data_IF_394100815899
#
_entry.id   IF_394100815899
#
_cell.length_a   1.000
_cell.length_b   1.000
_cell.length_c   1.000
_cell.angle_alpha   90.00
_cell.angle_beta   90.00
_cell.angle_gamma   90.00
#
_symmetry.space_group_name_H-M   'P 1'
#
loop_
_entity.id
_entity.type
_entity.pdbx_description
1 polymer ?
#
# COMPACT_ATOMS: atom_id res chain seq x y z
N UNK A 1 4.84 -13.02 24.58
CA UNK A 1 4.01 -12.54 23.01
C UNK A 1 5.20 -12.14 22.33
N UNK A 2 4.42 -12.25 21.25
CA UNK A 2 4.98 -11.45 19.72
C UNK A 2 4.43 -10.14 19.38
N UNK A 3 5.36 -9.31 18.99
CA UNK A 3 4.75 -8.01 18.79
C UNK A 3 3.50 -8.29 17.60
N UNK A 4 2.63 -7.09 17.52
CA UNK A 4 1.94 -6.57 16.27
C UNK A 4 2.49 -5.66 15.82
N UNK A 5 2.22 -4.92 14.71
CA UNK A 5 3.17 -4.30 13.55
C UNK A 5 1.95 -3.61 13.26
N UNK A 6 1.48 -2.08 13.13
CA UNK A 6 0.30 -1.90 13.01
C UNK A 6 1.36 -0.48 11.32
N UNK A 7 1.39 -0.81 10.21
CA UNK A 7 1.71 0.34 9.18
C UNK A 7 1.07 1.61 8.41
N UNK A 8 1.77 2.71 8.94
CA UNK A 8 1.01 3.12 8.37
C UNK A 8 1.10 3.70 7.42
N UNK A 9 0.50 5.35 6.63
CA UNK A 9 0.63 5.51 5.07
C UNK A 9 1.76 5.67 4.41
N UNK A 10 2.53 5.80 5.20
CA UNK A 10 4.10 6.02 4.66
C UNK A 10 4.89 4.68 4.18
N UNK A 11 4.76 4.01 5.24
CA UNK A 11 5.50 3.04 4.97
C UNK A 11 4.69 1.88 4.00
N UNK A 12 3.23 2.21 3.68
CA UNK A 12 2.73 1.52 2.85
C UNK A 12 2.60 2.17 1.79
N UNK A 13 2.96 3.68 1.39
CA UNK A 13 3.27 4.09 0.34
C UNK A 13 4.56 4.22 -0.70
N UNK A 14 5.46 3.72 0.89
CA UNK A 14 6.88 3.57 0.37
C UNK A 14 7.10 1.96 -0.39
N UNK A 15 6.10 1.20 0.57
CA UNK A 15 5.77 -0.56 -0.19
C UNK A 15 5.06 -0.48 -1.66
N UNK A 16 4.47 0.30 -2.06
CA UNK A 16 4.09 0.57 -3.39
C UNK A 16 4.98 0.97 -4.54
N UNK A 17 5.60 2.32 -3.97
CA UNK A 17 6.75 2.96 -5.03
C UNK A 17 7.96 1.63 -5.17
N UNK A 18 8.62 0.60 -3.87
CA UNK A 18 9.50 -0.34 -4.39
C UNK A 18 8.62 -1.46 -3.36
N UNK A 19 8.09 -2.08 -4.37
CA UNK A 19 7.63 -3.38 -3.95
C UNK A 19 8.19 -4.64 -3.35
N UNK A 20 9.91 -4.74 -4.27
CA UNK A 20 10.69 -5.35 -3.18
C UNK A 20 12.03 -4.74 -2.67
N UNK A 21 11.00 -3.64 -2.11
CA UNK A 21 12.06 -3.12 -1.27
C UNK A 21 12.17 -2.92 0.25
N UNK A 22 12.52 -2.51 1.16
CA UNK A 22 13.37 -2.53 2.70
C UNK A 22 12.00 -2.83 3.09
N UNK A 23 10.48 -2.54 2.96
CA UNK A 23 9.11 -2.56 4.01
C UNK A 23 9.20 -4.17 3.69
N UNK A 24 9.34 -4.36 2.03
CA UNK A 24 9.11 -5.76 1.68
C UNK A 24 9.47 -6.43 2.45
N UNK A 25 10.30 -6.49 2.86
CA UNK A 25 11.83 -7.54 3.29
C UNK A 25 11.58 -7.63 4.93
N UNK A 26 11.09 -6.50 5.34
CA UNK A 26 10.90 -6.58 6.69
C UNK A 26 9.54 -7.11 7.16
N UNK A 27 8.71 -7.17 5.98
CA UNK A 27 6.78 -7.84 6.20
C UNK A 27 7.50 -9.19 6.25
N UNK A 28 8.91 -9.66 5.43
CA UNK A 28 8.88 -11.12 5.28
C UNK A 28 9.66 -11.72 6.56
N UNK A 29 10.32 -10.78 6.93
CA UNK A 29 10.93 -10.98 7.97
C UNK A 29 9.99 -11.56 9.36
N UNK A 30 9.25 -10.57 9.42
CA UNK A 30 8.10 -10.21 10.84
C UNK A 30 7.06 -10.94 10.47
N UNK A 31 6.30 -12.05 9.32
CA UNK A 31 5.39 -12.86 9.35
C UNK A 31 4.05 -11.95 9.28
N UNK A 32 3.38 -11.76 7.92
CA UNK A 32 2.40 -10.98 7.20
C UNK A 32 1.40 -11.23 8.27
N UNK A 33 1.13 -12.21 9.41
CA UNK A 33 0.40 -12.42 10.16
C UNK A 33 0.25 -11.50 11.29
N UNK A 34 1.09 -10.83 11.61
CA UNK A 34 1.54 -9.92 12.36
C UNK A 34 1.83 -8.45 12.05
N UNK A 35 1.44 -8.30 10.81
CA UNK A 35 1.45 -6.90 10.22
C UNK A 35 -0.37 -6.71 9.80
N UNK A 36 -0.37 -5.55 9.93
CA UNK A 36 -1.92 -4.69 10.07
C UNK A 36 -1.67 -3.07 9.43
N UNK A 37 -2.78 -2.80 8.90
CA UNK A 37 -2.96 -1.24 8.91
C UNK A 37 -4.91 -0.50 9.22
N UNK A 38 -4.07 0.31 9.62
CA UNK A 38 -5.76 0.96 10.00
C UNK A 38 -6.84 1.06 8.79
N UNK A 39 -8.03 0.57 8.65
CA UNK A 39 -9.07 0.66 7.67
C UNK A 39 -9.31 1.79 7.03
N UNK A 40 -8.54 3.00 7.49
CA UNK A 40 -9.16 4.32 7.25
C UNK A 40 -7.76 4.49 6.40
N UNK A 41 -6.47 4.05 6.51
CA UNK A 41 -5.49 3.90 5.19
C UNK A 41 -5.55 3.00 4.06
N UNK A 42 -6.64 1.81 4.40
CA UNK A 42 -6.66 0.79 3.51
C UNK A 42 -7.87 1.53 3.01
N UNK A 43 -8.87 2.25 3.23
CA UNK A 43 -9.60 3.03 2.47
C UNK A 43 -9.22 3.91 1.55
N UNK A 44 -8.27 4.83 2.15
CA UNK A 44 -7.61 6.21 1.47
C UNK A 44 -6.79 5.18 0.47
N UNK A 45 -6.14 3.70 0.33
CA UNK A 45 -5.33 3.37 -0.56
C UNK A 45 -6.18 2.98 -2.04
N UNK A 46 -7.31 2.37 -1.74
CA UNK A 46 -8.41 1.90 -2.42
C UNK A 46 -9.03 3.26 -3.53
N UNK A 47 -9.49 4.24 -2.54
CA UNK A 47 -9.64 5.62 -3.02
C UNK A 47 -8.49 5.79 -4.58
N UNK A 48 -7.57 6.19 -3.69
CA UNK A 48 -6.10 6.59 -4.18
C UNK A 48 -5.76 6.03 -5.76
N UNK A 49 -5.84 4.90 -5.77
CA UNK A 49 -6.07 3.64 -7.15
C UNK A 49 -6.93 3.71 -7.80
N UNK A 50 -8.34 4.17 -7.89
CA UNK A 50 -9.23 3.92 -8.15
C UNK A 50 -9.53 5.53 -9.03
N UNK A 51 -9.04 6.62 -8.17
CA UNK A 51 -8.63 7.92 -8.47
C UNK A 51 -7.91 8.22 -10.13
N UNK A 52 -6.44 7.23 -9.27
CA UNK A 52 -5.18 7.50 -10.69
C UNK A 52 -5.45 6.59 -11.58
N UNK A 53 -6.56 5.47 -11.72
CA UNK A 53 -7.14 4.65 -12.87
C UNK A 53 -7.89 5.55 -13.63
N UNK A 54 -9.12 6.29 -13.08
CA UNK A 54 -10.00 7.48 -13.85
C UNK A 54 -9.00 8.51 -14.81
N UNK A 55 -8.01 8.79 -13.87
CA UNK A 55 -7.40 10.10 -14.72
C UNK A 55 -6.52 9.37 -16.05
N UNK A 56 -5.79 8.29 -16.06
CA UNK A 56 -5.30 7.77 -16.64
C UNK A 56 -6.34 7.00 -17.94
N UNK A 57 -7.80 6.70 -17.67
CA UNK A 57 -8.86 6.57 -18.59
C UNK A 57 -9.06 8.18 -19.34
N UNK A 58 -8.66 9.37 -18.70
CA UNK A 58 -9.77 10.29 -19.32
C UNK A 58 -8.67 10.98 -19.89
N UNK A 59 -7.19 10.80 -19.41
CA UNK A 59 -6.24 11.21 -20.86
C UNK A 59 -6.01 10.02 -22.35
N UNK A 60 -6.81 9.07 -22.04
CA UNK A 60 -6.75 8.16 -23.55
C UNK A 60 -7.88 9.09 -24.43
N UNK A 61 -6.50 9.90 -25.71
CA UNK A 61 -7.66 10.05 -26.69
C UNK A 61 -7.36 9.10 -27.39
N UNK A 62 -8.59 8.25 -27.91
CA UNK A 62 -8.84 7.32 -29.18
C UNK A 62 -8.54 8.02 -30.20
N UNK A 63 -7.65 7.43 -31.09
CA UNK A 63 -7.09 7.80 -32.33
C UNK A 63 -7.92 7.62 -33.15
#
# INVERSE_FOLDING_TARGET
MSPRFLLDTNILSGLIRHPQGKVFEKISQQGEERIFTSIIVACELRFTAQKKASRQLASYSPI
#
